data_IF_992800020330
#
_entry.id   IF_992800020330
#
_cell.length_a   1.000
_cell.length_b   1.000
_cell.length_c   1.000
_cell.angle_alpha   90.00
_cell.angle_beta   90.00
_cell.angle_gamma   90.00
#
_symmetry.space_group_name_H-M   'P 1'
#
loop_
_entity.id
_entity.type
_entity.pdbx_description
1 polymer ?
2 polymer ?
3 non-polymer ?
4 non-polymer ?
5 non-polymer ?
6 water ?
#
# COMPACT_ATOMS: atom_id res chain seq x y z
N UNK A 1 -17.62 4.72 1.11
CA UNK A 1 -17.35 3.29 0.91
C UNK A 1 -16.37 2.69 1.95
N UNK A 2 -16.32 1.36 2.05
CA UNK A 2 -15.44 0.72 2.98
C UNK A 2 -13.97 0.90 2.59
N UNK A 3 -13.12 0.76 3.57
CA UNK A 3 -11.74 1.09 3.38
C UNK A 3 -11.08 0.22 2.36
N UNK A 4 -11.35 -1.08 2.42
CA UNK A 4 -10.66 -1.93 1.43
C UNK A 4 -11.09 -1.58 0.02
N UNK A 5 -12.35 -1.28 -0.17
CA UNK A 5 -12.80 -0.91 -1.51
C UNK A 5 -12.19 0.43 -1.98
N UNK A 6 -11.96 1.37 -1.05
CA UNK A 6 -11.34 2.61 -1.37
C UNK A 6 -9.90 2.32 -1.74
N UNK A 7 -9.26 1.40 -0.97
CA UNK A 7 -7.90 1.05 -1.30
C UNK A 7 -7.79 0.49 -2.72
N UNK A 8 -8.68 -0.40 -3.12
CA UNK A 8 -8.55 -1.04 -4.41
C UNK A 8 -8.85 -0.03 -5.54
N UNK A 9 -9.71 0.92 -5.22
CA UNK A 9 -10.01 2.07 -6.15
C UNK A 9 -8.79 2.96 -6.31
N UNK A 10 -8.09 3.32 -5.20
CA UNK A 10 -6.90 4.11 -5.39
C UNK A 10 -5.80 3.47 -6.07
N UNK A 11 -5.62 2.15 -5.76
CA UNK A 11 -4.62 1.34 -6.38
C UNK A 11 -4.86 1.09 -7.85
N UNK A 12 -6.15 0.94 -8.13
CA UNK A 12 -6.55 0.69 -9.56
C UNK A 12 -6.16 1.91 -10.38
N UNK A 13 -6.28 3.09 -9.78
CA UNK A 13 -5.90 4.38 -10.50
C UNK A 13 -4.42 4.59 -10.71
N UNK A 14 -3.58 3.82 -9.99
CA UNK A 14 -2.23 3.73 -10.27
C UNK A 14 -1.92 2.74 -11.43
N UNK A 15 -0.99 3.09 -12.33
CA UNK A 15 -0.67 2.22 -13.45
C UNK A 15 -0.12 0.94 -13.00
N UNK A 16 -0.48 -0.17 -13.64
CA UNK A 16 0.01 -1.47 -13.20
C UNK A 16 1.49 -1.50 -12.80
N UNK A 17 2.34 -0.92 -13.63
CA UNK A 17 3.79 -0.98 -13.37
C UNK A 17 4.19 -0.17 -12.12
N UNK A 18 3.36 0.78 -11.71
CA UNK A 18 3.63 1.65 -10.61
C UNK A 18 2.94 1.10 -9.31
N UNK A 19 2.18 -0.02 -9.36
CA UNK A 19 1.35 -0.34 -8.21
C UNK A 19 2.28 -0.84 -7.07
N UNK A 20 3.23 -1.67 -7.45
CA UNK A 20 4.16 -2.26 -6.40
C UNK A 20 5.03 -1.17 -5.79
N UNK A 21 5.65 -0.31 -6.60
CA UNK A 21 6.30 0.87 -6.06
C UNK A 21 5.44 1.73 -5.18
N UNK A 22 4.16 1.93 -5.53
CA UNK A 22 3.34 2.78 -4.79
C UNK A 22 2.95 2.15 -3.39
N UNK A 23 2.75 0.86 -3.44
CA UNK A 23 2.41 0.07 -2.24
C UNK A 23 3.65 0.18 -1.32
N UNK A 24 4.84 0.06 -1.85
CA UNK A 24 6.06 0.25 -0.98
C UNK A 24 6.01 1.65 -0.34
N UNK A 25 5.71 2.69 -1.12
CA UNK A 25 5.55 4.03 -0.51
C UNK A 25 4.45 4.16 0.50
N UNK A 26 3.32 3.38 0.34
CA UNK A 26 2.30 3.34 1.31
C UNK A 26 2.73 2.70 2.68
N UNK A 27 3.50 1.68 2.57
CA UNK A 27 4.07 0.93 3.78
C UNK A 27 4.95 1.97 4.50
N UNK A 28 5.80 2.68 3.76
CA UNK A 28 6.65 3.71 4.39
C UNK A 28 5.82 4.75 5.03
N UNK A 29 4.81 5.29 4.33
CA UNK A 29 3.95 6.27 4.90
C UNK A 29 3.11 5.88 6.08
N UNK A 30 2.65 4.62 6.06
CA UNK A 30 1.92 4.09 7.17
C UNK A 30 2.76 4.04 8.45
N UNK A 31 4.02 3.83 8.30
CA UNK A 31 4.96 3.86 9.49
C UNK A 31 5.00 5.21 10.17
N UNK A 32 4.79 6.29 9.44
CA UNK A 32 4.75 7.60 10.03
C UNK A 32 3.57 7.86 10.91
N UNK A 33 2.47 7.18 10.64
CA UNK A 33 1.29 7.28 11.46
C UNK A 33 1.45 6.44 12.75
N UNK A 34 2.56 5.73 12.90
CA UNK A 34 2.81 4.88 14.08
C UNK A 34 4.04 5.21 14.90
N UNK A 35 5.08 5.77 14.30
CA UNK A 35 6.37 5.86 14.98
C UNK A 35 6.91 4.46 15.29
N UNK A 36 7.59 4.29 16.43
CA UNK A 36 8.50 3.15 16.64
C UNK A 36 7.85 1.81 16.31
N UNK A 37 8.26 1.28 15.16
CA UNK A 37 7.80 -0.01 14.69
C UNK A 37 9.09 -0.82 14.50
N UNK A 38 9.13 -1.95 15.18
CA UNK A 38 10.22 -2.90 14.95
C UNK A 38 10.37 -3.48 13.56
N UNK A 39 11.53 -4.04 13.26
CA UNK A 39 11.78 -4.65 11.98
C UNK A 39 10.91 -5.83 11.69
N UNK A 40 10.42 -6.58 12.68
CA UNK A 40 9.60 -7.69 12.38
C UNK A 40 8.22 -7.15 11.93
N UNK A 41 7.71 -6.17 12.66
CA UNK A 41 6.44 -5.53 12.27
C UNK A 41 6.53 -4.83 10.93
N UNK A 42 7.64 -4.20 10.67
CA UNK A 42 7.82 -3.60 9.31
C UNK A 42 7.74 -4.69 8.25
N UNK A 43 8.45 -5.80 8.41
CA UNK A 43 8.35 -6.85 7.47
C UNK A 43 6.97 -7.38 7.32
N UNK A 44 6.22 -7.56 8.36
CA UNK A 44 4.81 -7.90 8.27
C UNK A 44 3.98 -6.88 7.47
N UNK A 45 4.22 -5.61 7.65
CA UNK A 45 3.46 -4.62 6.87
C UNK A 45 3.72 -4.78 5.39
N UNK A 46 4.94 -5.05 5.00
CA UNK A 46 5.21 -5.34 3.61
C UNK A 46 4.55 -6.61 3.12
N UNK A 47 4.49 -7.63 3.96
CA UNK A 47 3.75 -8.84 3.65
C UNK A 47 2.29 -8.59 3.40
N UNK A 48 1.66 -7.81 4.24
CA UNK A 48 0.24 -7.46 4.09
C UNK A 48 0.14 -6.71 2.77
N UNK A 49 0.97 -5.67 2.60
CA UNK A 49 0.87 -4.86 1.39
C UNK A 49 1.02 -5.71 0.16
N UNK A 50 1.90 -6.71 0.16
CA UNK A 50 2.11 -7.64 -0.92
C UNK A 50 0.87 -8.40 -1.40
N UNK A 51 -0.11 -8.55 -0.53
CA UNK A 51 -1.27 -9.31 -0.81
C UNK A 51 -2.33 -8.44 -1.45
N UNK A 52 -2.18 -7.10 -1.37
CA UNK A 52 -3.27 -6.24 -1.73
C UNK A 52 -3.63 -6.28 -3.22
N UNK A 53 -2.66 -6.33 -4.07
CA UNK A 53 -3.04 -6.38 -5.51
C UNK A 53 -3.84 -7.65 -5.84
N UNK A 54 -3.50 -8.85 -5.33
CA UNK A 54 -4.47 -9.95 -5.50
C UNK A 54 -5.80 -9.80 -4.91
N UNK A 55 -5.93 -9.26 -3.73
CA UNK A 55 -7.20 -9.05 -3.06
C UNK A 55 -8.09 -8.17 -3.96
N UNK A 56 -7.46 -7.15 -4.47
CA UNK A 56 -8.06 -6.21 -5.43
C UNK A 56 -8.31 -6.69 -6.80
N UNK A 57 -7.74 -7.84 -7.15
CA UNK A 57 -7.79 -8.38 -8.53
C UNK A 57 -7.02 -7.53 -9.47
N UNK A 58 -5.92 -6.92 -9.03
CA UNK A 58 -5.16 -6.02 -9.79
C UNK A 58 -3.83 -6.63 -10.15
N UNK A 59 -3.43 -6.53 -11.38
CA UNK A 59 -2.08 -6.90 -11.78
C UNK A 59 -1.11 -5.88 -11.28
N UNK A 60 0.07 -6.30 -10.85
CA UNK A 60 0.56 -7.67 -10.91
C UNK A 60 0.07 -8.19 -9.59
N UNK A 61 -0.09 -9.44 -9.43
CA UNK A 61 -1.00 -9.77 -8.31
C UNK A 61 -0.25 -9.90 -6.95
N UNK A 62 1.05 -9.76 -7.01
CA UNK A 62 1.88 -9.83 -5.82
C UNK A 62 3.06 -8.92 -6.06
N UNK A 63 3.53 -8.34 -4.98
CA UNK A 63 4.69 -7.51 -5.00
C UNK A 63 5.83 -8.25 -4.26
N UNK A 64 6.93 -8.51 -4.97
CA UNK A 64 8.09 -9.09 -4.22
C UNK A 64 8.60 -8.25 -3.02
N UNK A 65 8.73 -6.95 -3.25
CA UNK A 65 9.49 -6.08 -2.37
C UNK A 65 10.94 -6.60 -2.10
N UNK B 1 9.38 11.54 -11.39
CA UNK B 1 9.18 10.09 -11.71
C UNK B 1 7.75 9.62 -11.54
N UNK B 2 7.38 8.71 -12.43
CA UNK B 2 6.00 8.51 -12.80
C UNK B 2 5.25 7.89 -11.59
N UNK B 3 5.87 6.86 -11.06
CA UNK B 3 5.23 6.08 -9.94
C UNK B 3 5.07 6.97 -8.75
N UNK B 4 6.07 7.83 -8.48
CA UNK B 4 5.89 8.72 -7.29
C UNK B 4 4.82 9.68 -7.49
N UNK B 5 4.72 10.21 -8.69
CA UNK B 5 3.68 11.11 -8.97
C UNK B 5 2.30 10.44 -8.88
N UNK B 6 2.19 9.23 -9.36
CA UNK B 6 0.88 8.57 -9.30
C UNK B 6 0.45 8.25 -7.84
N UNK B 7 1.42 7.89 -7.02
CA UNK B 7 1.18 7.68 -5.60
C UNK B 7 0.63 8.93 -4.91
N UNK B 8 1.29 10.08 -5.18
CA UNK B 8 0.83 11.34 -4.62
C UNK B 8 -0.53 11.72 -5.09
N UNK B 9 -0.76 11.53 -6.39
CA UNK B 9 -2.02 11.85 -6.99
C UNK B 9 -3.18 10.98 -6.51
N UNK B 10 -2.89 9.70 -6.24
CA UNK B 10 -3.96 8.82 -5.70
C UNK B 10 -3.99 8.81 -4.15
N UNK B 11 -3.92 10.00 -3.58
CA UNK B 11 -4.20 10.19 -2.17
C UNK B 11 -3.17 9.44 -1.33
N UNK B 12 -1.96 9.27 -1.84
CA UNK B 12 -0.90 8.60 -1.15
C UNK B 12 -1.34 7.16 -0.77
N UNK B 13 -2.25 6.62 -1.58
CA UNK B 13 -2.91 5.28 -1.22
C UNK B 13 -3.31 5.25 0.23
N UNK B 14 -3.90 6.37 0.70
CA UNK B 14 -4.25 6.50 2.12
C UNK B 14 -5.16 5.38 2.63
N UNK B 15 -6.09 4.90 1.81
CA UNK B 15 -6.87 3.77 2.27
C UNK B 15 -6.08 2.49 2.35
N UNK B 16 -5.11 2.26 1.48
CA UNK B 16 -4.28 1.08 1.56
C UNK B 16 -3.40 1.16 2.82
N UNK B 17 -2.99 2.41 3.13
CA UNK B 17 -2.21 2.58 4.36
C UNK B 17 -3.02 2.14 5.54
N UNK B 18 -4.30 2.45 5.58
CA UNK B 18 -5.23 2.04 6.60
C UNK B 18 -5.40 0.49 6.65
N UNK B 19 -5.51 -0.11 5.47
CA UNK B 19 -5.52 -1.56 5.38
C UNK B 19 -4.29 -2.17 5.98
N UNK B 20 -3.13 -1.68 5.57
CA UNK B 20 -1.87 -2.26 5.97
C UNK B 20 -1.80 -2.09 7.53
N UNK B 21 -2.19 -0.97 8.07
CA UNK B 21 -2.16 -0.79 9.56
C UNK B 21 -3.16 -1.74 10.25
N UNK B 22 -4.34 -1.87 9.65
CA UNK B 22 -5.44 -2.75 10.20
C UNK B 22 -4.92 -4.15 10.45
N UNK B 23 -4.17 -4.74 9.51
CA UNK B 23 -3.68 -6.12 9.58
C UNK B 23 -2.32 -6.29 10.18
N UNK B 24 -1.83 -5.21 10.76
CA UNK B 24 -0.51 -5.14 11.38
C UNK B 24 -0.57 -4.83 12.85
N UNK B 25 -1.74 -4.88 13.46
CA UNK B 25 -1.85 -4.55 14.90
C UNK B 25 -1.05 -5.54 15.78
X LIG C 1 -5.24 -4.94 -13.62
X LIG D 1 -8.74 7.09 2.72
X LIG D 1 -8.98 6.26 3.59
X LIG D 1 -9.39 7.10 1.57
X LIG E 1 -12.95 0.50 -7.83
X LIG E 1 -13.40 1.52 -8.32
X LIG E 1 -12.04 -0.23 -8.49
X LIG F 1 -11.47 5.20 -14.09
X LIG F 1 -10.48 5.39 -13.08
X LIG F 1 -12.32 6.43 -14.20
X LIG F 1 -11.38 7.41 -14.69
X LIG F 1 -12.97 6.76 -12.85
X LIG F 1 -13.21 5.60 -12.01
X LIG G 1 -0.95 9.93 4.84
X LIG G 1 -2.01 10.51 4.60
X LIG G 1 -0.04 9.83 3.86
X LIG H 1 -10.39 -6.08 5.05
X LIG H 1 -9.45 -5.46 5.57
X LIG H 1 -10.15 -7.39 4.79
#
# INVERSE_FOLDING_TARGET
PPTLQRCCRQLRNVSPFCRCPSLRQAVQSAQQQQGQVGPQQVGHMYRVASRIPAICNLQPMRCPF
QRCRHQFQTQQRLRACQRVIQRWSQ
CL CL
FMT C O1 O2
FMT C O1 O2
GOL C1 O1 C2 O2 C3 O3
FMT C O1 O2
FMT C O1 O2
#
